data_IF_912782950934
#
_entry.id   IF_912782950934
#
_cell.length_a   1.000
_cell.length_b   1.000
_cell.length_c   1.000
_cell.angle_alpha   90.00
_cell.angle_beta   90.00
_cell.angle_gamma   90.00
#
_symmetry.space_group_name_H-M   'P 1'
#
loop_
_entity.id
_entity.type
_entity.pdbx_description
1 polymer ?
#
# COMPACT_ATOMS: atom_id res chain seq x y z
N UNK A 1 -23.31 10.79 4.55
CA UNK A 1 -22.32 10.23 5.31
C UNK A 1 -22.47 9.43 6.20
N UNK A 2 -21.85 8.34 6.39
CA UNK A 2 -22.14 7.84 7.91
C UNK A 2 -22.06 8.39 8.60
N UNK A 3 -23.25 7.71 10.07
CA UNK A 3 -23.20 8.40 11.24
C UNK A 3 -24.09 10.06 11.40
N UNK A 4 -24.26 10.05 9.73
CA UNK A 4 -24.98 11.77 9.97
C UNK A 4 -26.48 11.84 9.46
N UNK A 5 -27.36 12.20 10.09
CA UNK A 5 -28.55 12.26 10.13
C UNK A 5 -28.99 12.93 8.08
N UNK A 6 -29.75 11.49 7.66
CA UNK A 6 -29.87 11.87 6.00
C UNK A 6 -30.67 12.88 5.48
N UNK A 7 -30.58 13.07 4.78
CA UNK A 7 -31.46 14.65 3.95
C UNK A 7 -32.92 13.04 3.57
N UNK A 8 -33.56 13.96 3.90
CA UNK A 8 -35.09 13.38 4.03
C UNK A 8 -35.45 13.64 2.49
N UNK A 9 -36.03 12.13 2.09
CA UNK A 9 -36.28 11.70 0.43
C UNK A 9 -37.65 11.66 0.79
N UNK A 10 -38.37 12.10 -0.47
CA UNK A 10 -39.61 11.99 -0.52
C UNK A 10 -39.89 11.05 -1.51
N UNK A 11 -41.07 10.00 -1.59
CA UNK A 11 -41.49 8.89 -2.63
C UNK A 11 -42.76 9.63 -3.36
N UNK A 12 -42.55 9.98 -4.86
CA UNK A 12 -43.58 10.41 -5.38
C UNK A 12 -44.07 9.90 -6.49
N UNK A 13 -45.79 9.69 -6.96
CA UNK A 13 -46.02 9.09 -8.13
C UNK A 13 -47.16 10.06 -8.53
N UNK A 14 -47.75 9.40 -10.00
CA UNK A 14 -48.91 10.17 -10.32
C UNK A 14 -49.99 9.12 -10.75
N UNK A 15 -51.46 8.90 -10.66
CA UNK A 15 -52.34 8.06 -10.74
C UNK A 15 -53.38 8.02 -10.21
N UNK A 16 -54.40 7.56 -10.34
CA UNK A 16 -55.32 6.63 -9.62
C UNK A 16 -56.18 5.15 -9.90
N UNK A 17 -56.92 4.96 -9.21
CA UNK A 17 -57.14 5.27 -7.27
C UNK A 17 -56.49 5.28 -6.85
N UNK A 18 -56.13 5.69 -4.97
CA UNK A 18 -54.94 6.08 -4.45
C UNK A 18 -53.96 5.06 -4.10
N UNK A 19 -52.48 5.94 -4.45
CA UNK A 19 -51.50 5.11 -4.48
C UNK A 19 -51.03 4.56 -3.27
N UNK A 20 -50.35 2.93 -3.12
CA UNK A 20 -49.74 2.93 -2.07
C UNK A 20 -48.26 2.72 -2.30
N UNK A 21 -47.08 3.40 -1.73
CA UNK A 21 -45.67 3.19 -1.52
C UNK A 21 -45.01 2.54 -0.95
N UNK A 22 -44.24 1.83 -1.27
CA UNK A 22 -42.71 1.26 -0.39
C UNK A 22 -41.67 1.62 -0.68
N UNK A 23 -40.71 1.46 0.13
CA UNK A 23 -39.09 1.39 -0.54
C UNK A 23 -38.61 0.14 0.50
N UNK A 24 -37.68 -0.61 -0.35
CA UNK A 24 -37.00 -1.78 0.21
C UNK A 24 -35.61 -1.72 -0.11
N UNK A 25 -34.62 -2.36 0.79
CA UNK A 25 -33.11 -2.53 -0.22
C UNK A 25 -32.57 -1.26 0.26
N UNK A 26 -33.22 -0.49 1.76
CA UNK A 26 -32.66 0.80 2.30
C UNK A 26 -31.35 0.48 2.35
N UNK A 27 -29.90 1.38 2.88
CA UNK A 27 -29.10 1.21 3.85
C UNK A 27 -29.37 1.01 5.28
N UNK A 28 -28.22 0.66 6.14
CA UNK A 28 -28.69 0.28 7.34
C UNK A 28 -28.80 1.64 8.05
N UNK A 29 -29.61 2.04 9.07
CA UNK A 29 -29.61 3.15 9.74
C UNK A 29 -30.86 3.89 9.23
N UNK A 30 -31.40 3.89 7.61
CA UNK A 30 -32.86 4.16 7.04
C UNK A 30 -34.00 3.56 7.08
N UNK A 31 -35.17 4.14 7.18
CA UNK A 31 -36.37 3.32 7.17
C UNK A 31 -37.08 4.90 6.05
N UNK A 32 -38.17 3.60 5.98
CA UNK A 32 -39.26 4.32 4.54
C UNK A 32 -41.14 4.50 6.13
N UNK A 33 -41.44 5.53 6.02
CA UNK A 33 -42.58 6.00 6.67
C UNK A 33 -43.29 5.75 5.30
N UNK A 34 -44.18 5.08 5.11
CA UNK A 34 -45.48 4.92 4.53
C UNK A 34 -46.68 6.13 4.94
N UNK A 35 -46.60 6.56 6.40
CA UNK A 35 -47.51 7.79 6.11
C UNK A 35 -47.35 8.93 5.93
N UNK A 36 -45.85 9.48 5.77
CA UNK A 36 -45.23 10.58 5.08
C UNK A 36 -44.57 10.16 4.09
N UNK A 37 -44.62 9.12 3.29
CA UNK A 37 -44.54 8.78 2.34
C UNK A 37 -42.56 9.13 2.19
N UNK A 38 -41.83 8.85 3.06
CA UNK A 38 -40.28 9.55 2.95
C UNK A 38 -39.56 8.64 3.85
N UNK A 39 -38.13 8.68 3.35
CA UNK A 39 -37.14 7.66 3.69
C UNK A 39 -35.97 8.54 4.34
N UNK A 40 -36.09 8.32 5.78
CA UNK A 40 -35.70 8.92 6.85
C UNK A 40 -34.60 8.23 7.55
N UNK A 41 -33.57 8.92 8.34
CA UNK A 41 -32.77 7.96 9.54
C UNK A 41 -31.44 8.48 9.23
N UNK A 42 -30.84 7.58 10.33
CA UNK A 42 -29.12 8.10 10.09
C UNK A 42 -28.49 6.61 9.76
N UNK A 43 -28.07 6.74 8.44
CA UNK A 43 -27.15 5.75 7.69
C UNK A 43 -25.86 5.20 8.81
N UNK A 44 -25.61 3.76 8.75
CA UNK A 44 -24.86 3.70 9.71
C UNK A 44 -23.36 3.06 9.14
N UNK A 45 -23.48 2.60 7.87
CA UNK A 45 -22.54 2.28 7.00
C UNK A 45 -22.24 2.87 5.84
N UNK A 46 -20.99 3.21 5.32
CA UNK A 46 -20.84 3.93 4.12
C UNK A 46 -20.94 2.79 2.85
N UNK A 47 -21.19 3.20 1.63
CA UNK A 47 -21.23 2.52 0.48
C UNK A 47 -22.78 3.19 -0.44
N UNK A 48 -22.89 2.23 -1.84
CA UNK A 48 -23.76 2.71 -2.74
C UNK A 48 -25.03 1.41 -2.39
N UNK A 49 -26.46 2.38 -2.09
CA UNK A 49 -27.34 1.21 -2.31
C UNK A 49 -28.24 1.40 -3.10
N UNK A 50 -28.81 0.60 -4.23
CA UNK A 50 -29.84 0.69 -4.86
C UNK A 50 -31.08 0.05 -4.40
N UNK A 51 -31.66 1.20 -4.07
CA UNK A 51 -33.25 1.22 -3.35
C UNK A 51 -34.26 0.60 -4.17
N UNK A 52 -34.60 0.04 -4.03
CA UNK A 52 -36.02 -0.33 -4.45
C UNK A 52 -37.17 0.42 -4.53
N UNK A 53 -37.81 1.34 -5.13
CA UNK A 53 -39.17 2.48 -4.87
C UNK A 53 -40.27 1.34 -5.59
N UNK A 54 -41.77 1.24 -5.01
CA UNK A 54 -42.34 0.50 -5.30
C UNK A 54 -44.01 2.14 -5.67
N UNK A 55 -44.43 2.04 -6.23
CA UNK A 55 -46.08 2.62 -6.07
C UNK A 55 -47.05 1.80 -7.03
N UNK A 56 -48.02 1.12 -6.22
CA UNK A 56 -49.06 0.74 -6.29
C UNK A 56 -50.65 1.29 -6.55
N UNK A 57 -51.32 1.22 -7.66
CA UNK A 57 -52.77 1.11 -7.50
C UNK A 57 -53.77 0.37 -7.86
N UNK A 58 -55.18 0.62 -7.90
CA UNK A 58 -55.97 -0.86 -8.10
C UNK A 58 -55.99 -1.51 -10.09
N UNK A 59 -55.34 -0.51 -10.57
CA UNK A 59 -54.71 -1.13 -12.29
C UNK A 59 -53.26 -1.42 -12.13
N UNK A 60 -52.56 -1.29 -11.47
CA UNK A 60 -51.11 -1.57 -11.68
C UNK A 60 -50.17 -1.20 -10.58
N UNK A 61 -48.85 -1.67 -10.83
CA UNK A 61 -47.51 -1.29 -9.92
C UNK A 61 -46.39 -0.76 -11.30
N UNK A 62 -46.03 0.41 -10.42
CA UNK A 62 -44.91 1.15 -11.18
C UNK A 62 -43.46 0.89 -10.40
N UNK A 63 -41.99 0.08 -10.62
CA UNK A 63 -40.78 0.09 -10.18
C UNK A 63 -39.98 0.48 -10.41
N UNK A 64 -39.13 1.25 -9.60
CA UNK A 64 -38.00 2.51 -10.07
C UNK A 64 -36.68 1.87 -9.00
N UNK A 65 -35.74 2.52 -9.35
CA UNK A 65 -34.65 2.35 -8.65
C UNK A 65 -33.87 3.69 -8.21
N UNK A 66 -33.79 3.99 -6.86
CA UNK A 66 -32.94 4.92 -6.26
C UNK A 66 -31.59 4.72 -5.64
N UNK A 67 -30.79 5.18 -6.01
CA UNK A 67 -29.32 5.34 -5.71
C UNK A 67 -28.96 5.95 -4.99
N UNK A 68 -29.09 5.43 -3.64
CA UNK A 68 -28.36 6.17 -2.14
C UNK A 68 -26.87 6.24 -2.54
N UNK A 69 -26.11 6.70 -2.29
CA UNK A 69 -24.39 6.80 -2.05
C UNK A 69 -24.42 7.44 -0.28
N UNK A 70 -23.98 6.53 0.49
CA UNK A 70 -23.61 7.28 1.57
C UNK A 70 -21.80 7.18 1.51
N UNK A 71 -21.62 8.28 1.73
CA UNK A 71 -20.13 8.54 1.90
C UNK A 71 -19.73 8.11 3.36
N UNK A 72 -18.56 7.96 3.08
CA UNK A 72 -17.49 7.73 4.69
C UNK A 72 -17.56 9.06 5.67
N UNK A 73 -17.84 9.30 6.87
CA UNK A 73 -17.29 10.16 7.51
C UNK A 73 -15.82 10.38 7.64
N UNK A 74 -15.17 11.40 7.91
CA UNK A 74 -13.65 11.51 8.02
C UNK A 74 -13.19 10.88 9.41
N UNK A 75 -12.09 10.38 9.76
CA UNK A 75 -11.75 9.81 10.52
C UNK A 75 -10.59 10.77 11.34
N UNK A 76 -11.01 11.73 12.57
CA UNK A 76 -9.81 11.89 13.55
C UNK A 76 -8.59 11.49 13.65
N UNK A 77 -7.39 12.18 13.48
CA UNK A 77 -5.97 11.70 13.39
C UNK A 77 -6.05 10.72 14.83
N UNK A 78 -4.99 9.55 14.67
CA UNK A 78 -4.04 9.09 16.18
C UNK A 78 -2.60 8.72 15.21
N UNK A 79 -1.65 9.76 16.34
CA UNK A 79 -0.45 9.59 16.14
C UNK A 79 0.02 8.57 16.39
N UNK A 80 0.52 7.37 16.21
CA UNK A 80 1.02 6.04 16.10
C UNK A 80 2.65 5.70 15.95
N UNK A 81 3.56 7.02 15.55
CA UNK A 81 4.92 7.04 15.75
C UNK A 81 5.49 7.03 17.15
N UNK A 82 6.56 6.27 17.59
CA UNK A 82 7.14 6.31 18.72
C UNK A 82 7.08 7.54 19.67
N UNK A 83 7.02 7.34 21.17
CA UNK A 83 7.16 8.82 22.17
C UNK A 83 8.40 8.95 22.80
N UNK A 84 9.57 8.10 22.26
CA UNK A 84 10.47 8.25 22.86
C UNK A 84 11.30 8.06 21.51
N UNK A 85 13.04 8.91 21.44
CA UNK A 85 13.41 8.68 20.02
C UNK A 85 14.92 8.79 21.31
N UNK A 86 16.05 9.06 20.15
CA UNK A 86 17.14 9.21 20.97
C UNK A 86 18.29 9.76 19.49
N UNK A 87 18.98 11.04 19.81
CA UNK A 87 19.81 11.53 18.90
C UNK A 87 21.13 11.92 19.72
N UNK A 88 21.79 12.79 19.00
CA UNK A 88 23.36 13.17 19.06
C UNK A 88 23.32 14.71 18.89
N UNK A 89 24.20 15.05 19.74
CA UNK A 89 24.57 16.95 19.74
C UNK A 89 25.53 16.84 18.21
N UNK A 90 25.67 17.31 17.48
CA UNK A 90 25.95 17.90 16.61
C UNK A 90 26.41 16.61 15.37
N UNK A 91 24.65 15.85 15.45
CA UNK A 91 24.76 14.60 14.42
C UNK A 91 23.41 15.08 13.44
N UNK A 92 22.98 14.61 12.63
CA UNK A 92 21.87 14.26 11.66
C UNK A 92 21.02 14.07 12.72
N UNK A 93 19.91 14.02 12.66
CA UNK A 93 18.83 13.57 13.46
C UNK A 93 17.53 13.71 12.98
N UNK A 94 16.79 11.95 12.18
CA UNK A 94 15.47 12.40 11.68
C UNK A 94 14.37 11.37 12.34
N UNK A 95 13.51 12.01 12.44
CA UNK A 95 12.06 11.53 12.98
C UNK A 95 11.05 11.63 12.20
N UNK A 96 10.38 10.87 11.77
CA UNK A 96 9.06 10.89 11.04
C UNK A 96 7.36 10.59 12.24
N UNK A 97 6.35 11.29 11.96
CA UNK A 97 5.47 11.09 12.71
C UNK A 97 4.79 10.81 11.86
N UNK A 98 4.33 9.48 12.55
CA UNK A 98 3.23 8.83 11.86
C UNK A 98 1.96 8.72 12.46
N UNK A 99 -0.07 8.82 11.85
CA UNK A 99 -0.97 8.69 11.90
C UNK A 99 -1.50 8.24 11.39
N UNK A 100 -2.52 7.22 11.95
CA UNK A 100 -4.00 6.88 11.20
C UNK A 100 -4.71 7.86 11.37
N UNK A 101 -5.84 7.99 10.10
CA UNK A 101 -7.20 8.77 10.23
C UNK A 101 -7.08 9.48 8.70
N UNK A 102 -8.45 10.30 8.29
CA UNK A 102 -8.73 10.42 6.81
C UNK A 102 -7.43 11.50 6.59
N UNK A 103 -7.36 11.25 5.32
CA UNK A 103 -6.16 12.36 4.22
C UNK A 103 -7.48 13.55 4.05
N UNK A 104 -6.78 14.76 3.66
CA UNK A 104 -5.79 15.20 4.16
C UNK A 104 -5.40 15.59 5.64
N UNK A 105 -4.05 15.11 5.72
CA UNK A 105 -4.13 15.62 7.06
C UNK A 105 -2.46 16.33 7.00
N UNK A 106 -2.72 16.89 8.54
CA UNK A 106 -0.60 17.98 8.53
C UNK A 106 -0.75 17.86 9.88
N UNK A 107 0.56 17.89 9.96
CA UNK A 107 1.61 17.73 11.27
C UNK A 107 2.52 18.85 11.38
N UNK A 108 2.53 18.82 12.66
CA UNK A 108 3.22 20.09 13.18
C UNK A 108 4.51 19.77 14.76
N UNK A 109 5.44 19.74 14.67
CA UNK A 109 5.74 19.66 15.83
C UNK A 109 7.26 20.76 16.37
N UNK A 110 6.36 21.62 17.91
CA UNK A 110 7.10 22.64 18.36
C UNK A 110 7.55 22.37 19.12
N UNK A 111 8.91 23.38 20.02
CA UNK A 111 9.69 22.85 21.20
C UNK A 111 10.68 22.28 20.56
N UNK A 112 11.32 22.42 19.66
CA UNK A 112 12.16 21.81 18.92
C UNK A 112 13.53 22.21 19.52
N UNK A 113 14.49 21.26 19.73
CA UNK A 113 16.30 21.30 20.38
C UNK A 113 16.55 22.30 19.51
N UNK A 114 17.34 23.11 19.40
CA UNK A 114 18.16 24.03 18.46
C UNK A 114 19.09 23.27 17.61
N UNK A 115 18.74 23.70 16.54
CA UNK A 115 19.78 22.83 14.95
C UNK A 115 18.28 22.06 14.75
N UNK A 116 17.45 21.68 15.18
CA UNK A 116 16.29 21.23 14.31
C UNK A 116 15.14 21.65 14.08
N UNK A 117 14.29 21.18 13.30
CA UNK A 117 13.33 21.84 12.60
C UNK A 117 12.30 20.90 12.09
N UNK A 118 10.69 21.30 12.17
CA UNK A 118 9.75 20.23 11.67
C UNK A 118 9.48 20.35 9.94
N UNK A 119 8.81 19.64 9.09
CA UNK A 119 8.62 19.70 7.77
C UNK A 119 7.81 19.13 7.34
N UNK A 120 6.45 19.35 7.31
CA UNK A 120 5.29 18.05 7.49
C UNK A 120 5.40 17.20 8.72
N UNK A 121 5.58 15.89 8.08
CA UNK A 121 5.86 15.00 9.31
C UNK A 121 6.97 14.70 9.69
N UNK A 122 8.17 15.09 9.27
CA UNK A 122 9.33 15.02 9.20
C UNK A 122 9.90 15.97 10.57
N UNK A 123 10.65 15.64 11.79
CA UNK A 123 11.44 16.83 12.51
C UNK A 123 12.64 16.06 12.01
N UNK A 124 13.84 16.80 11.61
CA UNK A 124 14.88 16.71 11.15
C UNK A 124 15.75 17.95 11.65
N UNK A 125 17.40 17.50 11.26
CA UNK A 125 18.17 19.03 10.96
C UNK A 125 19.67 18.26 11.98
N UNK A 126 20.88 19.03 12.72
CA UNK A 126 21.14 18.59 13.61
C UNK A 126 21.17 20.17 14.68
N UNK A 127 21.23 18.83 15.68
CA UNK A 127 20.88 19.12 17.01
C UNK A 127 22.13 19.90 17.91
N UNK A 128 22.12 20.90 18.09
CA UNK A 128 23.64 21.73 18.90
C UNK A 128 23.74 21.53 20.30
N UNK A 129 22.73 21.10 20.71
CA UNK A 129 22.48 21.34 22.15
C UNK A 129 22.19 19.62 22.66
N UNK A 130 23.22 19.14 23.74
CA UNK A 130 22.95 17.67 24.39
C UNK A 130 21.24 17.70 25.47
N UNK A 131 20.70 16.74 25.57
CA UNK A 131 19.74 16.89 27.13
C UNK A 131 17.89 16.05 26.53
N UNK A 132 17.32 16.25 27.28
CA UNK A 132 16.18 15.54 27.18
C UNK A 132 15.15 16.17 27.03
N UNK A 133 14.80 16.30 25.90
CA UNK A 133 13.35 17.52 25.36
C UNK A 133 11.76 16.62 25.27
N UNK A 134 11.32 17.55 25.43
CA UNK A 134 9.89 16.81 25.64
C UNK A 134 9.24 17.93 23.87
N UNK A 135 8.37 17.54 23.23
CA UNK A 135 8.36 17.67 22.20
C UNK A 135 7.14 17.58 21.67
N UNK A 136 6.86 18.42 21.45
CA UNK A 136 4.80 18.54 21.18
C UNK A 136 4.48 17.87 19.87
N UNK A 137 3.59 17.00 19.75
CA UNK A 137 3.69 16.63 18.15
C UNK A 137 1.70 16.76 18.36
N UNK A 138 1.60 17.29 16.58
CA UNK A 138 0.21 17.26 16.78
C UNK A 138 -0.08 16.63 14.99
N UNK A 139 -1.26 15.78 14.65
CA UNK A 139 -1.46 15.33 13.30
C UNK A 139 -3.11 16.08 13.22
N UNK A 140 -3.64 16.54 12.01
CA UNK A 140 -4.74 17.30 12.29
C UNK A 140 -5.54 16.99 10.95
N UNK A 141 -6.58 16.77 10.67
CA UNK A 141 -6.91 16.80 9.38
C UNK A 141 -8.61 17.18 9.50
N UNK A 142 -9.68 16.79 9.07
CA UNK A 142 -11.29 17.91 9.00
C UNK A 142 -11.90 17.17 10.12
N UNK A 143 -11.79 16.06 10.58
CA UNK A 143 -12.27 15.14 11.26
C UNK A 143 -11.97 15.68 13.23
N UNK A 144 -10.20 16.20 13.07
CA UNK A 144 -10.48 16.57 14.39
C UNK A 144 -8.89 16.77 14.55
N UNK A 145 -7.88 16.78 15.73
CA UNK A 145 -6.48 16.99 15.83
C UNK A 145 -6.34 15.91 17.02
N UNK A 146 -5.03 14.81 17.01
CA UNK A 146 -4.75 14.40 18.25
C UNK A 146 -3.32 15.09 18.60
N UNK A 147 -2.61 14.87 19.89
CA UNK A 147 -1.54 15.49 20.82
C UNK A 147 -0.75 14.63 21.60
N UNK A 148 0.54 14.37 20.76
CA UNK A 148 1.47 13.25 21.87
C UNK A 148 2.01 14.18 22.01
N UNK A 149 3.22 13.61 23.04
CA UNK A 149 4.60 14.19 23.49
C UNK A 149 5.91 13.37 23.07
N UNK A 150 6.74 13.57 21.88
CA UNK A 150 7.88 12.93 22.14
C UNK A 150 9.12 13.57 22.80
N UNK A 151 9.38 12.50 23.91
CA UNK A 151 10.73 12.27 24.58
C UNK A 151 11.61 11.95 23.71
N UNK A 152 12.76 13.35 23.10
CA UNK A 152 13.62 12.96 22.63
C UNK A 152 15.12 13.26 23.63
N UNK A 153 15.93 12.48 23.61
CA UNK A 153 17.18 12.28 23.88
C UNK A 153 18.41 12.76 23.62
N UNK A 154 19.27 13.52 23.48
CA UNK A 154 20.54 14.22 22.51
C UNK A 154 21.40 13.90 23.45
N UNK A 155 22.35 12.86 23.59
CA UNK A 155 23.82 12.61 23.94
C UNK A 155 24.71 13.78 23.63
N UNK A 156 25.90 14.00 24.34
CA UNK A 156 26.92 14.42 24.16
C UNK A 156 27.47 13.53 23.10
N UNK A 157 28.38 13.62 21.95
CA UNK A 157 29.18 12.97 21.04
C UNK A 157 30.41 12.85 21.45
N UNK A 158 30.80 11.77 22.56
CA UNK A 158 32.09 11.33 23.71
C UNK A 158 32.57 10.09 23.32
N UNK A 159 31.87 8.96 22.64
CA UNK A 159 32.64 8.01 21.64
C UNK A 159 34.06 8.22 21.14
N UNK A 160 34.72 7.08 21.19
CA UNK A 160 35.65 6.68 20.32
C UNK A 160 34.89 6.76 18.35
N UNK A 161 35.37 7.28 17.63
CA UNK A 161 34.90 7.18 16.36
C UNK A 161 36.21 6.46 15.49
N UNK A 162 36.28 5.64 15.38
CA UNK A 162 36.93 4.50 14.98
C UNK A 162 37.46 5.04 12.85
N UNK A 163 36.45 4.69 12.51
CA UNK A 163 36.80 4.79 11.07
C UNK A 163 36.62 6.26 10.67
N UNK A 164 36.36 7.43 11.30
CA UNK A 164 36.48 8.91 11.44
C UNK A 164 35.37 9.23 9.91
N UNK A 165 33.76 8.45 10.03
CA UNK A 165 32.88 9.07 9.38
C UNK A 165 31.94 10.20 9.79
N UNK A 166 32.30 10.46 11.26
CA UNK A 166 31.84 11.29 12.02
C UNK A 166 30.92 10.84 13.27
N UNK A 167 30.16 9.52 12.54
CA UNK A 167 29.68 9.00 13.42
C UNK A 167 30.32 8.06 15.00
N UNK A 168 30.09 8.08 16.33
CA UNK A 168 30.63 7.50 17.22
C UNK A 168 30.64 6.01 17.01
N UNK A 169 31.47 5.41 17.72
CA UNK A 169 31.51 3.87 17.50
C UNK A 169 29.93 3.39 17.87
N UNK A 170 29.01 3.78 19.17
CA UNK A 170 28.31 3.71 20.27
C UNK A 170 27.09 3.42 19.28
N UNK A 171 27.04 4.60 18.42
CA UNK A 171 25.98 5.19 17.58
C UNK A 171 25.63 4.79 15.81
N UNK A 172 27.15 3.70 15.57
CA UNK A 172 27.55 3.38 14.68
C UNK A 172 27.34 1.71 14.83
N UNK A 173 26.35 1.84 13.28
CA UNK A 173 26.00 -0.26 13.34
C UNK A 173 27.56 -0.22 12.24
N UNK A 174 28.21 0.47 11.96
CA UNK A 174 29.44 0.23 10.98
C UNK A 174 30.82 1.05 11.22
N UNK A 175 30.97 0.91 12.61
CA UNK A 175 32.56 1.45 13.56
C UNK A 175 33.51 1.24 12.50
N UNK A 176 33.83 0.63 12.06
CA UNK A 176 35.04 0.38 11.24
C UNK A 176 34.99 0.23 9.48
N UNK A 177 33.57 1.21 9.67
CA UNK A 177 33.54 1.14 7.87
C UNK A 177 32.94 2.66 7.40
N UNK A 178 33.64 3.30 7.02
CA UNK A 178 33.59 4.86 7.30
C UNK A 178 32.53 5.09 5.76
N UNK A 179 32.01 3.96 4.95
CA UNK A 179 31.18 4.52 4.21
C UNK A 179 29.52 3.78 4.16
N UNK A 180 29.28 3.42 5.29
CA UNK A 180 27.87 3.32 6.34
C UNK A 180 27.88 3.46 7.40
N UNK A 181 26.72 3.58 7.97
CA UNK A 181 26.40 4.04 9.61
C UNK A 181 25.70 3.69 9.88
N UNK A 182 23.89 3.47 9.30
CA UNK A 182 22.82 3.68 9.60
C UNK A 182 22.40 2.49 9.25
N UNK A 183 21.30 1.37 9.97
CA UNK A 183 20.03 0.71 9.25
C UNK A 183 18.68 1.04 9.73
N UNK A 184 18.02 0.95 8.45
CA UNK A 184 16.24 1.08 8.39
C UNK A 184 15.74 -0.31 7.81
N UNK A 185 14.41 -0.19 8.17
CA UNK A 185 14.27 -1.56 7.57
C UNK A 185 12.61 -1.31 7.71
N UNK A 186 11.93 -1.77 6.38
CA UNK A 186 10.75 -1.89 6.44
C UNK A 186 10.04 -3.69 5.91
N UNK A 187 9.10 -4.05 6.76
CA UNK A 187 7.94 -2.96 7.21
C UNK A 187 8.49 -2.59 8.85
N UNK A 188 9.56 -3.01 9.55
CA UNK A 188 10.80 -3.35 10.63
C UNK A 188 11.91 -4.63 10.06
N UNK A 189 12.50 -4.59 11.15
CA UNK A 189 14.04 -5.67 11.15
C UNK A 189 13.48 -7.08 11.14
N UNK A 190 11.68 -7.44 12.04
CA UNK A 190 11.94 -8.99 11.91
C UNK A 190 10.66 -9.34 10.83
N UNK A 191 9.66 -8.45 10.86
CA UNK A 191 8.39 -9.05 9.94
C UNK A 191 8.42 -8.30 8.62
N UNK A 192 7.81 -9.19 7.62
CA UNK A 192 7.69 -9.13 6.22
C UNK A 192 5.97 -8.27 6.07
N UNK A 193 6.26 -7.52 5.10
CA UNK A 193 5.28 -6.88 4.25
C UNK A 193 4.60 -7.65 3.27
N UNK A 194 3.38 -8.10 2.46
CA UNK A 194 2.94 -8.43 1.62
C UNK A 194 2.80 -8.16 0.56
N UNK A 195 2.54 -8.17 -0.73
CA UNK A 195 2.44 -7.87 -2.14
C UNK A 195 1.50 -9.02 -3.19
N UNK A 196 0.60 -8.57 -3.48
CA UNK A 196 -0.15 -9.56 -4.36
C UNK A 196 -0.58 -8.61 -5.43
N UNK A 197 -0.39 -9.63 -6.56
CA UNK A 197 -1.15 -8.93 -8.12
C UNK A 197 -1.47 -10.44 -8.72
N UNK A 198 -2.81 -9.39 -10.10
CA UNK A 198 -3.29 -10.10 -10.76
C UNK A 198 -2.55 -10.00 -12.16
N UNK A 199 -2.30 -11.32 -12.69
CA UNK A 199 -1.92 -11.05 -14.04
C UNK A 199 -2.46 -10.27 -15.43
N UNK A 200 -3.67 -10.99 -15.40
CA UNK A 200 -4.65 -10.40 -16.57
C UNK A 200 -5.19 -9.15 -16.58
N UNK A 201 -4.73 -8.29 -16.27
CA UNK A 201 -4.43 -6.78 -16.04
C UNK A 201 -4.22 -6.43 -18.07
N UNK A 202 -4.81 -5.70 -18.76
CA UNK A 202 -5.90 -4.77 -18.06
C UNK A 202 -7.12 -5.24 -18.08
N UNK A 203 -7.67 -6.66 -18.32
CA UNK A 203 -8.98 -7.67 -17.98
C UNK A 203 -8.63 -7.70 -16.10
N UNK A 204 -10.11 -8.39 -15.58
CA UNK A 204 -10.34 -8.70 -14.45
C UNK A 204 -9.61 -9.87 -14.09
N UNK A 205 -9.94 -10.75 -15.70
CA UNK A 205 -9.30 -12.41 -14.73
C UNK A 205 -10.59 -12.98 -13.56
N UNK A 206 -10.09 -13.75 -13.10
CA UNK A 206 -10.88 -14.11 -11.84
C UNK A 206 -10.41 -13.85 -10.81
N UNK A 207 -9.90 -12.64 -10.63
CA UNK A 207 -9.88 -11.55 -9.56
C UNK A 207 -9.28 -11.83 -8.00
N UNK A 208 -8.50 -13.42 -8.01
CA UNK A 208 -8.19 -13.63 -6.05
C UNK A 208 -7.16 -13.12 -6.24
N UNK A 209 -6.53 -12.45 -6.20
CA UNK A 209 -4.93 -11.68 -6.18
C UNK A 209 -4.30 -12.79 -5.33
N UNK A 210 -4.37 -13.71 -6.24
CA UNK A 210 -2.98 -15.06 -5.91
C UNK A 210 -1.76 -15.42 -6.93
N UNK A 211 -2.21 -14.67 -8.31
CA UNK A 211 -1.60 -14.94 -9.64
C UNK A 211 0.11 -14.83 -9.01
N UNK A 212 0.49 -14.10 -8.35
CA UNK A 212 1.69 -13.82 -8.10
C UNK A 212 1.31 -13.03 -6.05
N UNK A 213 2.24 -14.32 -5.22
CA UNK A 213 2.46 -13.62 -3.86
C UNK A 213 3.50 -13.81 -3.08
N UNK A 214 4.23 -12.37 -2.75
CA UNK A 214 5.29 -12.16 -2.06
C UNK A 214 5.42 -11.80 -1.37
N UNK A 215 6.24 -12.01 -0.05
CA UNK A 215 6.37 -11.63 1.10
C UNK A 215 7.69 -10.57 1.21
N UNK A 216 7.69 -9.15 1.44
CA UNK A 216 9.13 -8.53 1.38
C UNK A 216 9.77 -8.13 3.08
N UNK A 217 10.67 -7.90 3.07
CA UNK A 217 11.53 -7.41 3.87
C UNK A 217 13.01 -6.54 3.63
N UNK A 218 12.88 -4.89 3.99
CA UNK A 218 13.83 -4.33 3.04
C UNK A 218 15.00 -3.82 4.55
N UNK A 219 16.26 -4.54 4.60
CA UNK A 219 17.21 -3.28 5.12
C UNK A 219 17.39 -1.93 4.25
N UNK A 220 17.47 -1.50 4.06
CA UNK A 220 18.44 -0.38 4.14
C UNK A 220 19.68 0.75 5.12
N UNK A 221 20.72 0.42 3.77
CA UNK A 221 22.38 1.14 4.87
C UNK A 221 22.14 2.07 4.44
N UNK A 222 22.56 3.25 5.05
CA UNK A 222 22.76 4.64 4.88
C UNK A 222 24.23 5.08 5.27
N UNK A 223 25.18 5.99 4.79
CA UNK A 223 26.38 6.46 5.67
C UNK A 223 26.02 7.53 6.44
N UNK A 224 26.84 8.22 7.19
CA UNK A 224 26.68 9.34 8.45
C UNK A 224 25.92 10.76 7.92
N UNK A 225 25.78 10.91 6.20
CA UNK A 225 25.19 11.77 5.95
C UNK A 225 23.39 11.40 5.52
N UNK A 226 22.74 10.17 5.67
CA UNK A 226 21.99 9.72 5.19
C UNK A 226 21.79 9.03 4.06
N UNK A 227 22.73 9.24 3.31
CA UNK A 227 22.29 8.97 1.84
C UNK A 227 22.88 7.21 1.84
N UNK A 228 21.73 6.77 0.77
CA UNK A 228 21.59 5.32 1.05
C UNK A 228 22.74 4.62 0.04
N UNK A 229 22.99 3.56 0.49
CA UNK A 229 24.29 2.85 0.28
C UNK A 229 23.98 1.66 -0.24
N UNK A 230 23.50 0.50 0.68
CA UNK A 230 22.74 -0.80 0.00
C UNK A 230 21.63 -0.86 0.37
N UNK A 231 20.75 -1.51 -0.46
CA UNK A 231 19.56 -2.06 -0.36
C UNK A 231 19.16 -3.69 -0.52
N UNK A 232 19.20 -4.23 1.17
CA UNK A 232 18.83 -5.37 0.92
C UNK A 232 17.69 -6.15 1.20
N UNK A 233 16.81 -6.79 -0.21
CA UNK A 233 15.52 -7.14 0.11
C UNK A 233 15.76 -8.84 0.62
N UNK A 234 14.87 -9.33 1.47
CA UNK A 234 14.60 -10.67 1.48
C UNK A 234 13.12 -10.41 1.25
N UNK A 235 12.97 -11.74 0.64
CA UNK A 235 11.62 -11.82 -0.12
C UNK A 235 11.58 -13.37 -0.11
N UNK A 236 10.14 -13.51 0.24
CA UNK A 236 9.55 -15.36 -0.21
C UNK A 236 8.74 -15.15 -0.84
N UNK A 237 8.45 -16.43 -2.40
CA UNK A 237 7.84 -16.34 -3.02
C UNK A 237 6.41 -16.96 -2.09
N UNK A 238 5.14 -16.90 -1.94
CA UNK A 238 4.01 -17.34 -0.89
C UNK A 238 2.86 -18.54 -2.32
N UNK A 239 2.79 -17.43 -3.38
CA UNK A 239 2.06 -18.03 -4.46
C UNK A 239 2.14 -17.85 -5.21
N UNK A 240 2.06 -18.68 -6.43
CA UNK A 240 1.74 -18.38 -7.97
C UNK A 240 0.43 -19.39 -8.38
N UNK A 241 -0.87 -18.38 -8.76
CA UNK A 241 -1.75 -18.84 -9.35
C UNK A 241 -1.79 -18.49 -10.61
N UNK A 242 -0.52 -18.24 -11.59
CA UNK A 242 -0.47 -17.65 -12.89
C UNK A 242 -0.46 -19.11 -13.84
N UNK A 243 -1.23 -18.55 -14.64
CA UNK A 243 -0.33 -19.76 -16.06
C UNK A 243 0.81 -19.31 -16.61
N UNK A 244 0.61 -18.13 -16.30
CA UNK A 244 1.88 -17.45 -17.40
C UNK A 244 3.17 -17.09 -16.55
N UNK A 245 3.87 -17.39 -17.45
CA UNK A 245 5.43 -17.03 -16.59
C UNK A 245 5.65 -16.08 -16.24
N UNK A 246 5.32 -15.41 -15.78
CA UNK A 246 5.51 -14.06 -14.97
C UNK A 246 7.14 -13.58 -14.12
N UNK A 247 7.17 -12.43 -14.38
CA UNK A 247 8.73 -11.84 -13.24
C UNK A 247 7.97 -10.73 -12.70
N UNK A 248 9.39 -10.40 -11.56
CA UNK A 248 8.70 -9.74 -10.56
C UNK A 248 9.85 -9.10 -10.67
N UNK A 249 9.75 -7.41 -10.09
CA UNK A 249 10.29 -6.01 -10.50
C UNK A 249 10.22 -5.22 -8.80
N UNK A 250 11.31 -4.55 -9.41
CA UNK A 250 11.02 -3.08 -7.84
C UNK A 250 11.78 -2.04 -8.53
N UNK A 251 11.33 -0.66 -8.44
CA UNK A 251 11.61 0.46 -9.14
C UNK A 251 12.15 1.23 -8.11
N UNK A 252 13.75 1.60 -8.20
CA UNK A 252 14.37 2.55 -7.45
C UNK A 252 14.10 3.72 -8.33
N UNK A 253 13.49 4.94 -7.23
CA UNK A 253 14.12 6.26 -7.55
C UNK A 253 15.92 6.82 -7.83
N UNK A 254 16.61 5.92 -8.37
CA UNK A 254 17.91 6.20 -8.70
C UNK A 254 18.32 6.34 -10.00
N UNK A 255 19.38 7.07 -10.32
CA UNK A 255 20.14 6.92 -11.81
C UNK A 255 20.50 5.42 -11.94
N UNK A 256 20.50 4.63 -12.62
CA UNK A 256 21.19 3.92 -13.13
C UNK A 256 22.71 3.73 -13.13
N UNK A 257 23.19 4.60 -13.19
CA UNK A 257 24.65 4.80 -12.89
C UNK A 257 25.39 5.06 -12.05
N UNK A 258 24.30 5.28 -10.79
CA UNK A 258 24.44 5.02 -9.36
C UNK A 258 24.73 3.68 -8.74
N UNK A 259 24.31 3.03 -9.11
CA UNK A 259 24.45 1.20 -8.89
C UNK A 259 26.06 0.58 -9.32
N UNK A 260 26.34 0.08 -8.73
CA UNK A 260 28.28 -0.62 -8.54
C UNK A 260 27.20 -2.42 -8.73
N UNK A 261 26.65 -2.20 -8.19
CA UNK A 261 26.27 -4.03 -8.11
C UNK A 261 25.28 -4.32 -7.56
N UNK A 262 23.93 -5.48 -7.81
CA UNK A 262 23.20 -6.23 -7.50
C UNK A 262 23.79 -7.38 -7.54
N UNK A 263 23.07 -8.26 -6.62
CA UNK A 263 23.39 -9.66 -6.29
C UNK A 263 22.56 -10.40 -5.55
N UNK A 264 22.89 -12.02 -5.99
CA UNK A 264 21.31 -12.50 -5.32
C UNK A 264 20.22 -12.75 -6.12
N UNK A 265 19.98 -12.03 -7.21
CA UNK A 265 18.53 -12.20 -7.88
C UNK A 265 19.26 -13.64 -8.81
N UNK A 266 17.75 -13.40 -9.50
CA UNK A 266 17.09 -14.91 -10.11
C UNK A 266 16.80 -14.86 -11.43
N UNK A 267 17.76 -15.38 -12.55
CA UNK A 267 17.88 -15.33 -13.75
C UNK A 267 17.36 -16.36 -14.66
N UNK A 268 15.97 -16.72 -14.71
CA UNK A 268 15.93 -18.00 -15.68
C UNK A 268 14.79 -17.71 -16.94
N UNK A 269 14.14 -16.88 -16.92
CA UNK A 269 13.50 -16.29 -17.99
C UNK A 269 14.29 -15.59 -19.55
N UNK A 270 13.79 -14.67 -20.23
CA UNK A 270 14.55 -14.76 -21.52
C UNK A 270 14.19 -13.20 -21.42
N UNK A 271 13.33 -12.46 -20.81
CA UNK A 271 12.29 -11.21 -20.93
C UNK A 271 13.10 -9.79 -21.15
N UNK A 272 14.04 -10.31 -19.55
CA UNK A 272 15.30 -8.80 -19.65
C UNK A 272 16.24 -9.49 -19.67
N UNK A 273 16.74 -8.39 -20.07
CA UNK A 273 18.18 -8.11 -20.49
C UNK A 273 18.92 -7.46 -19.14
N UNK A 274 20.34 -8.05 -18.60
CA UNK A 274 20.56 -7.48 -16.91
C UNK A 274 22.01 -6.55 -17.71
N UNK A 275 22.07 -5.70 -17.12
CA UNK A 275 23.64 -4.88 -16.75
C UNK A 275 24.62 -5.90 -16.01
N UNK A 276 25.68 -5.96 -16.57
CA UNK A 276 26.95 -6.23 -15.84
C UNK A 276 27.08 -6.04 -14.50
N UNK A 277 26.49 -4.92 -14.03
CA UNK A 277 26.42 -4.54 -12.44
C UNK A 277 24.87 -5.21 -11.90
N UNK A 278 23.81 -5.97 -12.27
CA UNK A 278 23.22 -7.05 -12.37
C UNK A 278 21.67 -6.65 -12.03
N UNK A 279 21.55 -4.79 -12.38
CA UNK A 279 19.69 -4.27 -12.63
C UNK A 279 19.59 -5.01 -14.26
N UNK A 280 18.51 -4.35 -14.46
CA UNK A 280 17.87 -4.14 -16.13
C UNK A 280 18.42 -3.44 -16.46
N UNK A 281 19.40 -3.34 -17.94
CA UNK A 281 19.91 -2.76 -18.52
C UNK A 281 18.57 -2.24 -19.62
N UNK A 282 19.18 -0.76 -20.02
CA UNK A 282 18.28 -0.14 -21.06
C UNK A 282 17.76 1.56 -20.10
N UNK A 283 17.41 1.16 -19.00
CA UNK A 283 16.85 2.52 -18.23
C UNK A 283 17.19 3.45 -18.51
N UNK A 284 17.14 4.52 -18.28
CA UNK A 284 17.62 6.11 -17.95
C UNK A 284 17.34 6.83 -17.12
N UNK A 285 16.35 7.18 -16.97
CA UNK A 285 15.89 7.91 -15.29
C UNK A 285 16.03 7.05 -13.61
N UNK A 286 15.25 5.93 -14.15
CA UNK A 286 15.28 4.98 -12.70
C UNK A 286 16.77 3.66 -12.81
N UNK A 287 15.84 2.73 -11.78
CA UNK A 287 16.82 1.73 -11.58
C UNK A 287 15.85 0.63 -11.32
N UNK A 288 16.01 -0.17 -12.12
CA UNK A 288 14.77 -1.49 -12.42
C UNK A 288 15.85 -2.61 -11.80
N UNK A 289 15.24 -3.04 -10.60
CA UNK A 289 16.07 -4.47 -10.09
C UNK A 289 14.63 -5.76 -10.10
N UNK A 290 15.64 -6.51 -10.73
CA UNK A 290 14.39 -7.72 -10.81
C UNK A 290 14.95 -9.21 -10.03
N UNK A 291 14.34 -9.11 -8.79
CA UNK A 291 14.80 -10.42 -7.98
C UNK A 291 14.65 -11.62 -8.56
N UNK A 292 13.91 -11.72 -9.40
CA UNK A 292 13.35 -12.92 -10.06
C UNK A 292 12.60 -12.77 -11.69
N UNK A 293 12.78 -13.36 -12.24
CA UNK A 293 12.77 -12.68 -13.50
C UNK A 293 11.71 -14.02 -14.44
N UNK A 294 11.22 -14.73 -14.15
CA UNK A 294 10.46 -16.71 -14.62
C UNK A 294 9.92 -17.05 -13.36
N UNK A 295 8.67 -16.73 -12.49
CA UNK A 295 7.67 -17.54 -11.44
C UNK A 295 7.68 -19.16 -11.80
N UNK A 296 7.55 -19.28 -12.47
CA UNK A 296 6.98 -20.44 -12.79
C UNK A 296 7.97 -21.29 -13.13
N UNK A 297 9.29 -21.22 -13.26
CA UNK A 297 10.08 -21.88 -13.02
C UNK A 297 10.71 -22.54 -11.97
N UNK A 298 10.67 -21.08 -10.77
CA UNK A 298 10.75 -21.59 -9.61
C UNK A 298 9.59 -21.70 -8.80
N UNK A 299 8.54 -22.28 -9.16
CA UNK A 299 6.78 -22.63 -8.14
C UNK A 299 6.93 -23.88 -8.77
N UNK A 300 7.63 -24.54 -9.64
CA UNK A 300 7.48 -25.72 -10.49
C UNK A 300 5.90 -26.19 -11.32
N UNK A 301 5.67 -25.00 -12.19
CA UNK A 301 4.58 -24.65 -12.89
C UNK A 301 3.87 -23.46 -12.17
N UNK A 302 2.61 -22.88 -13.05
CA UNK A 302 1.58 -21.78 -12.26
C UNK A 302 1.12 -22.92 -11.51
N UNK A 303 -0.15 -22.30 -10.85
CA UNK A 303 -0.76 -22.66 -9.74
C UNK A 303 -0.87 -23.13 -8.33
N UNK A 304 0.93 -22.75 -7.89
CA UNK A 304 1.13 -23.52 -7.11
C UNK A 304 0.56 -22.12 -5.87
N UNK A 305 0.56 -23.42 -4.74
CA UNK A 305 0.19 -22.97 -3.19
C UNK A 305 -1.27 -21.90 -3.03
N UNK A 306 -2.21 -22.36 -4.59
CA UNK A 306 -3.48 -21.51 -4.79
C UNK A 306 -4.62 -22.68 -4.31
N UNK A 307 -4.52 -23.68 -4.77
CA UNK A 307 -5.64 -24.79 -4.73
C UNK A 307 -5.08 -25.82 -3.53
N UNK A 308 -6.66 -25.68 -2.72
CA UNK A 308 -6.92 -26.62 -1.15
C UNK A 308 -6.93 -27.69 -1.72
N UNK A 309 -5.80 -28.50 -1.30
CA UNK A 309 -5.33 -29.85 -1.52
C UNK A 309 -4.55 -30.13 -2.65
N UNK A 310 -4.02 -29.01 -3.15
CA UNK A 310 -3.46 -29.25 -4.93
C UNK A 310 -1.54 -29.03 -4.27
N UNK A 311 -0.94 -28.56 -5.59
CA UNK A 311 0.11 -28.69 -5.36
C UNK A 311 0.89 -27.54 -4.25
N UNK A 312 2.11 -27.85 -3.68
CA UNK A 312 2.75 -27.25 -2.50
C UNK A 312 3.94 -26.74 -2.67
N UNK A 313 4.48 -25.61 -3.09
CA UNK A 313 5.96 -25.49 -3.05
C UNK A 313 6.35 -25.12 -1.92
N UNK A 314 6.94 -25.48 -0.75
CA UNK A 314 7.86 -24.47 0.24
C UNK A 314 8.77 -24.09 -0.31
N UNK A 315 8.52 -22.60 -0.38
CA UNK A 315 9.23 -21.58 -0.87
C UNK A 315 11.14 -20.97 0.18
N UNK A 316 11.87 -20.78 0.23
CA UNK A 316 13.21 -20.24 0.85
C UNK A 316 13.32 -18.66 0.96
N UNK A 317 13.25 -18.01 1.87
CA UNK A 317 13.79 -16.94 1.49
C UNK A 317 15.12 -16.33 1.00
N UNK A 318 14.70 -15.98 -0.52
CA UNK A 318 15.80 -15.17 -1.05
C UNK A 318 16.44 -13.84 -0.62
N UNK A 319 17.33 -13.35 -0.91
CA UNK A 319 18.22 -12.28 -0.31
C UNK A 319 18.25 -11.40 -1.77
N UNK A 320 17.96 -10.42 -2.27
CA UNK A 320 18.83 -9.50 -3.61
C UNK A 320 19.62 -8.14 -2.63
N UNK A 321 20.66 -8.14 -2.63
CA UNK A 321 21.75 -6.71 -2.36
C UNK A 321 22.20 -5.83 -3.77
N UNK A 322 21.40 -4.47 -3.32
CA UNK A 322 21.73 -3.18 -4.37
C UNK A 322 22.53 -2.37 -3.82
N UNK A 323 24.44 -2.40 -4.38
CA UNK A 323 24.99 -1.47 -4.14
C UNK A 323 25.43 -0.53 -4.71
N UNK A 324 25.04 0.72 -4.47
CA UNK A 324 25.07 2.08 -4.68
C UNK A 324 26.75 2.51 -5.08
N UNK A 325 26.98 2.01 -5.50
CA UNK A 325 29.19 3.30 -5.33
C UNK A 325 28.74 4.59 -5.50
N UNK A 326 27.97 5.15 -5.85
CA UNK A 326 27.08 6.40 -5.68
C UNK A 326 26.50 6.44 -4.34
N UNK A 327 26.48 6.96 -3.33
CA UNK A 327 25.53 6.73 -2.42
C UNK A 327 23.89 7.80 -3.08
N UNK A 328 22.63 7.35 -2.69
CA UNK A 328 21.76 8.51 -3.05
C UNK A 328 21.03 8.95 -1.85
N UNK A 329 20.91 9.63 -1.86
CA UNK A 329 19.84 10.83 -0.99
C UNK A 329 18.40 10.38 -0.86
N UNK A 330 17.96 9.87 -1.97
CA UNK A 330 16.89 9.01 -2.21
C UNK A 330 16.77 8.32 -3.25
N UNK A 331 15.71 7.06 -2.93
CA UNK A 331 15.39 5.70 -3.90
C UNK A 331 14.20 5.45 -4.14
N UNK A 332 13.09 6.86 -3.68
CA UNK A 332 11.68 6.14 -3.32
C UNK A 332 11.49 5.77 -2.20
N UNK A 333 10.26 5.28 -2.04
CA UNK A 333 10.26 4.78 -0.52
C UNK A 333 9.39 2.92 -0.43
N UNK A 334 10.03 2.15 0.21
CA UNK A 334 9.90 0.90 0.27
C UNK A 334 7.69 1.08 0.61
N UNK A 335 7.62 0.11 -0.62
CA UNK A 335 8.32 -1.50 -0.95
C UNK A 335 9.06 -1.24 -2.45
N UNK A 336 9.05 0.08 -2.78
CA UNK A 336 9.85 0.64 -4.07
C UNK A 336 9.08 0.29 -5.20
N UNK A 337 7.95 0.76 -5.49
CA UNK A 337 7.09 0.49 -6.68
C UNK A 337 7.32 -0.93 -7.19
N UNK A 338 6.51 -1.89 -6.73
CA UNK A 338 6.96 -3.28 -7.15
C UNK A 338 5.64 -3.49 -7.85
N UNK A 339 6.54 -4.33 -8.97
CA UNK A 339 5.70 -4.64 -10.09
C UNK A 339 5.74 -6.33 -10.75
N UNK A 340 4.96 -6.62 -11.29
CA UNK A 340 5.25 -8.05 -12.11
C UNK A 340 4.75 -7.60 -13.84
N UNK A 341 6.09 -8.21 -14.76
CA UNK A 341 5.71 -8.24 -16.03
C UNK A 341 5.38 -9.93 -16.53
N UNK A 342 4.33 -9.70 -17.64
CA UNK A 342 3.52 -10.97 -18.07
C UNK A 342 3.94 -11.81 -18.87
N UNK A 343 3.87 -13.10 -18.55
CA UNK A 343 4.30 -13.94 -19.45
C UNK A 343 5.80 -13.95 -20.17
N UNK A 344 6.51 -13.30 -19.58
CA UNK A 344 7.99 -13.10 -20.30
C UNK A 344 8.02 -11.85 -21.63
N UNK A 345 6.66 -11.10 -21.39
CA UNK A 345 6.51 -10.09 -22.09
C UNK A 345 6.69 -8.16 -21.55
N UNK A 346 7.88 -7.99 -21.69
CA UNK A 346 8.72 -7.48 -20.95
C UNK A 346 7.86 -6.34 -20.51
N UNK A 347 7.10 -5.31 -21.66
CA UNK A 347 6.35 -4.46 -21.89
C UNK A 347 5.32 -4.12 -21.43
N UNK A 348 4.88 -5.23 -20.68
CA UNK A 348 3.37 -5.71 -20.19
C UNK A 348 3.81 -5.52 -18.52
N UNK A 349 3.37 -4.74 -17.87
CA UNK A 349 3.83 -4.25 -16.68
C UNK A 349 2.33 -4.22 -15.73
N UNK A 350 2.76 -4.83 -14.33
CA UNK A 350 1.13 -4.49 -13.91
C UNK A 350 2.03 -4.10 -12.01
N UNK A 351 1.73 -2.39 -11.44
CA UNK A 351 2.12 -2.19 -11.13
C UNK A 351 0.87 -1.98 -9.56
N UNK A 352 1.50 -1.73 -8.39
CA UNK A 352 0.37 -1.01 -7.26
C UNK A 352 -0.32 0.58 -8.11
N UNK A 353 -1.17 0.07 -7.63
CA UNK A 353 -2.23 1.18 -8.03
C UNK A 353 -1.81 3.13 -7.52
N UNK A 354 -2.12 3.66 -8.26
CA UNK A 354 -1.75 4.67 -8.38
C UNK A 354 0.58 4.99 -8.76
N UNK A 355 0.62 3.90 -9.08
CA UNK A 355 2.54 3.76 -9.16
C UNK A 355 2.62 3.88 -10.79
N UNK A 356 3.45 4.83 -11.03
CA UNK A 356 3.75 4.85 -12.50
C UNK A 356 4.63 3.78 -13.09
N UNK A 357 4.35 3.15 -14.34
CA UNK A 357 5.10 2.25 -14.76
C UNK A 357 6.55 2.31 -15.14
N UNK A 358 7.23 1.61 -15.38
CA UNK A 358 8.85 1.86 -15.91
C UNK A 358 8.55 2.75 -17.27
N UNK A 359 9.89 2.88 -18.02
CA UNK A 359 9.85 2.94 -19.06
C UNK A 359 9.87 2.17 -20.21
N UNK A 360 9.97 0.96 -20.44
CA UNK A 360 9.35 -0.38 -21.04
C UNK A 360 8.05 -0.67 -21.34
N UNK A 361 7.45 0.33 -20.05
CA UNK A 361 5.81 -0.15 -20.44
C UNK A 361 4.99 0.38 -21.89
N UNK A 362 4.75 -1.05 -22.45
CA UNK A 362 3.77 -0.54 -23.59
C UNK A 362 2.35 0.17 -23.18
N UNK A 363 2.28 1.35 -23.35
CA UNK A 363 1.25 2.28 -22.72
C UNK A 363 0.00 2.13 -23.68
N UNK A 364 0.20 1.67 -24.86
CA UNK A 364 -1.31 1.57 -25.95
C UNK A 364 -2.02 0.26 -24.75
N UNK A 365 -1.55 0.00 -24.04
CA UNK A 365 -2.60 -1.16 -23.05
C UNK A 365 -3.61 -0.30 -22.05
N UNK A 366 -3.27 1.29 -21.47
CA UNK A 366 -3.97 2.21 -20.50
C UNK A 366 -5.09 2.30 -20.90
N UNK A 367 -6.23 2.41 -20.69
CA UNK A 367 -7.45 2.78 -20.95
C UNK A 367 -8.10 1.72 -21.73
N UNK A 368 -7.59 0.40 -21.82
CA UNK A 368 -8.02 -0.81 -22.95
C UNK A 368 -8.83 -1.76 -20.81
N UNK A 369 -9.54 -2.51 -22.03
CA UNK A 369 -10.94 -3.25 -21.25
C UNK A 369 -11.45 -2.87 -19.74
N UNK A 370 -10.58 -3.23 -18.98
CA UNK A 370 -11.21 -2.79 -17.45
C UNK A 370 -10.16 -1.73 -16.85
N UNK A 371 -9.34 -1.25 -17.39
CA UNK A 371 -8.28 -0.20 -17.15
C UNK A 371 -9.26 1.33 -17.07
N UNK A 372 -8.96 1.83 -15.91
CA UNK A 372 -9.34 3.32 -16.36
C UNK A 372 -8.15 4.03 -15.87
N UNK A 373 -7.37 3.90 -16.07
CA UNK A 373 -6.07 4.32 -16.09
C UNK A 373 -5.87 5.27 -16.89
N UNK A 374 -5.39 6.70 -16.24
CA UNK A 374 -5.74 8.03 -16.98
C UNK A 374 -3.90 8.61 -16.48
N UNK A 375 -3.09 8.50 -17.17
CA UNK A 375 -1.54 8.40 -17.26
C UNK A 375 -1.05 10.08 -17.54
N UNK A 376 -1.64 11.05 -18.01
CA UNK A 376 -2.09 12.51 -18.31
C UNK A 376 -2.75 13.40 -16.71
N UNK A 377 -3.43 12.56 -15.94
CA UNK A 377 -3.79 12.77 -14.77
C UNK A 377 -2.90 11.78 -13.59
N UNK A 378 -1.76 11.13 -14.13
CA UNK A 378 -1.28 10.60 -13.06
C UNK A 378 -2.17 9.76 -12.38
N UNK A 379 -2.96 8.81 -12.97
CA UNK A 379 -3.51 7.93 -12.54
C UNK A 379 -3.06 6.13 -13.11
N UNK A 380 -3.00 5.64 -12.19
CA UNK A 380 -2.26 4.07 -13.09
C UNK A 380 -2.40 3.21 -12.15
N UNK A 381 -2.75 2.10 -13.19
CA UNK A 381 -3.11 0.44 -12.58
C UNK A 381 -4.61 0.61 -11.35
N UNK A 382 -5.84 1.25 -11.77
CA UNK A 382 -6.85 1.09 -11.81
C UNK A 382 -8.01 0.71 -12.24
N UNK A 383 -8.92 -0.05 -12.31
CA UNK A 383 -10.27 0.00 -13.05
C UNK A 383 -11.40 1.25 -13.09
N UNK A 384 -12.21 1.38 -13.85
CA UNK A 384 -12.69 1.88 -14.46
C UNK A 384 -14.06 2.46 -13.07
N UNK A 385 -13.85 1.21 -12.26
CA UNK A 385 -14.49 1.54 -10.82
C UNK A 385 -13.62 1.92 -9.77
N UNK A 386 -12.28 2.02 -9.93
CA UNK A 386 -10.87 2.46 -8.71
C UNK A 386 -10.41 0.49 -8.48
N UNK A 387 -10.67 -0.04 -8.73
CA UNK A 387 -10.16 -1.07 -7.92
C UNK A 387 -8.76 -2.06 -8.31
N UNK A 388 -7.68 -2.07 -7.68
CA UNK A 388 -6.04 -2.34 -8.18
C UNK A 388 -5.96 -3.37 -9.17
N UNK A 389 -4.82 -3.65 -9.36
CA UNK A 389 -4.42 -5.18 -9.84
C UNK A 389 -3.10 -5.62 -8.76
N UNK A 390 -2.45 -4.40 -8.18
CA UNK A 390 -1.37 -5.22 -7.11
C UNK A 390 -1.94 -4.21 -6.14
N UNK A 391 -1.89 -5.05 -4.76
CA UNK A 391 -2.19 -5.07 -3.39
C UNK A 391 -0.82 -4.86 -2.51
N UNK A 392 -0.63 -4.68 -1.43
CA UNK A 392 0.08 -4.66 -0.50
C UNK A 392 -0.81 -4.42 1.05
N UNK A 393 -0.09 -4.99 1.63
CA UNK A 393 -0.90 -5.80 3.11
C UNK A 393 0.92 -5.41 3.95
N UNK A 394 0.50 -4.78 5.27
CA UNK A 394 1.47 -4.52 6.25
C UNK A 394 1.99 -5.85 7.11
N UNK A 395 1.05 -6.86 6.74
CA UNK A 395 0.97 -8.15 6.85
C UNK A 395 1.55 -9.10 6.32
N UNK A 396 1.58 -10.69 6.81
CA UNK A 396 1.90 -11.47 5.17
C UNK A 396 0.27 -11.78 4.85
N UNK A 397 -0.08 -11.34 3.68
CA UNK A 397 -1.40 -11.18 3.40
C UNK A 397 -2.07 -12.90 3.13
N UNK A 398 -3.56 -12.93 3.77
CA UNK A 398 -4.34 -14.35 3.25
C UNK A 398 -4.81 -13.91 2.58
N UNK A 399 -4.32 -14.67 1.00
CA UNK A 399 -4.96 -14.81 0.17
C UNK A 399 -6.20 -15.51 -0.05
N UNK A 400 -6.78 -15.40 -1.17
CA UNK A 400 -8.03 -16.12 -1.47
C UNK A 400 -7.28 -17.44 -2.49
N UNK A 401 -8.28 -18.62 -2.45
CA UNK A 401 -7.84 -19.99 -2.93
C UNK A 401 -8.15 -19.25 -4.66
N UNK A 402 -7.76 -20.30 -5.32
CA UNK A 402 -7.89 -20.23 -6.76
C UNK A 402 -9.32 -19.93 -7.67
N UNK A 403 -9.09 -19.16 -8.28
CA UNK A 403 -10.86 -18.55 -8.86
C UNK A 403 -12.00 -17.65 -7.73
N UNK A 404 -11.10 -17.58 -6.35
CA UNK A 404 -12.03 -16.81 -5.64
C UNK A 404 -11.90 -15.78 -5.36
N UNK A 405 -12.61 -14.71 -6.15
CA UNK A 405 -12.78 -13.65 -6.48
C UNK A 405 -12.14 -12.81 -5.05
N UNK A 406 -11.48 -12.12 -4.54
CA UNK A 406 -11.35 -11.52 -3.73
C UNK A 406 -12.28 -10.29 -3.38
N UNK A 407 -13.21 -9.81 -3.85
CA UNK A 407 -14.04 -9.34 -3.57
C UNK A 407 -15.13 -9.99 -2.62
N UNK A 408 -15.16 -10.98 -2.78
CA UNK A 408 -15.84 -11.98 -2.12
C UNK A 408 -15.51 -13.08 -1.18
N UNK A 409 -13.95 -13.06 -1.05
CA UNK A 409 -13.17 -13.47 0.13
C UNK A 409 -12.77 -12.33 0.84
N UNK A 410 -12.48 -11.46 0.53
CA UNK A 410 -12.12 -10.57 1.32
C UNK A 410 -13.34 -9.25 1.27
N UNK A 411 -14.68 -9.26 2.27
CA UNK A 411 -15.67 -8.30 2.17
C UNK A 411 -15.86 -7.01 2.55
N UNK A 412 -14.19 -6.39 2.84
CA UNK A 412 -14.25 -4.91 2.72
C UNK A 412 -13.18 -4.78 1.90
N UNK A 413 -12.69 -5.34 0.79
CA UNK A 413 -11.59 -5.16 -0.22
C UNK A 413 -11.85 -4.17 -0.90
N UNK A 414 -13.28 -3.96 -1.61
CA UNK A 414 -13.62 -3.68 -2.39
C UNK A 414 -14.20 -1.90 -1.55
N UNK A 415 -14.87 -1.48 -0.73
CA UNK A 415 -14.81 -0.45 -0.50
C UNK A 415 -13.31 0.29 0.22
N UNK A 416 -12.79 -0.60 0.70
CA UNK A 416 -11.25 0.12 1.00
C UNK A 416 -10.45 0.18 0.26
N UNK A 417 -10.59 -0.17 -1.39
CA UNK A 417 -9.79 0.25 -3.11
C UNK A 417 -10.57 1.06 -3.00
N UNK A 418 -11.66 1.55 -3.59
CA UNK A 418 -12.98 2.30 -4.20
C UNK A 418 -12.67 3.75 -3.43
N UNK A 419 -12.51 3.30 -1.75
CA UNK A 419 -12.23 4.77 -1.24
C UNK A 419 -10.63 5.66 -0.87
N UNK A 420 -9.79 4.44 -2.11
CA UNK A 420 -8.47 4.96 -1.72
C UNK A 420 -7.95 5.09 -0.05
N UNK A 421 -8.39 3.44 0.15
CA UNK A 421 -7.64 3.37 1.36
C UNK A 421 -8.20 3.81 2.55
N UNK A 422 -9.60 4.79 2.51
CA UNK A 422 -10.17 5.55 3.39
C UNK A 422 -10.87 4.70 4.52
N UNK A 423 -11.63 4.00 3.73
CA UNK A 423 -12.63 2.44 4.45
C UNK A 423 -11.67 1.74 4.40
N UNK A 424 -11.96 1.00 5.86
CA UNK A 424 -11.69 -0.40 6.21
C UNK A 424 -9.98 -0.42 5.81
N UNK A 425 -8.75 0.46 6.47
CA UNK A 425 -8.03 0.38 5.83
C UNK A 425 -7.00 -0.87 7.05
N UNK A 426 -7.88 -1.82 7.50
CA UNK A 426 -7.86 -2.78 8.14
C UNK A 426 -7.71 -3.97 7.83
N UNK A 427 -8.59 -3.94 6.34
CA UNK A 427 -9.95 -4.90 5.47
C UNK A 427 -8.97 -5.98 5.53
N UNK A 428 -7.50 -6.51 5.10
CA UNK A 428 -7.14 -7.44 5.55
C UNK A 428 -6.81 -8.43 6.61
N UNK A 429 -7.49 -7.65 7.97
CA UNK A 429 -7.92 -8.29 9.19
C UNK A 429 -8.42 -9.19 9.14
N UNK A 430 -8.22 -10.60 10.13
CA UNK A 430 -8.88 -11.37 10.64
C UNK A 430 -10.32 -11.10 11.47
N UNK A 431 -11.03 -10.03 11.23
CA UNK A 431 -11.98 -9.31 11.83
C UNK A 431 -13.23 -9.90 11.34
N UNK A 432 -14.27 -10.16 12.83
CA UNK A 432 -16.00 -10.33 12.21
C UNK A 432 -16.22 -9.75 11.02
N UNK A 433 -16.81 -10.90 10.19
CA UNK A 433 -17.08 -9.69 8.65
C UNK A 433 -16.62 -9.28 7.71
N UNK A 434 -15.12 -9.42 8.24
CA UNK A 434 -14.52 -9.10 7.06
C UNK A 434 -13.77 -10.16 6.10
N UNK A 435 -13.64 -11.38 6.18
CA UNK A 435 -14.01 -12.64 5.26
C UNK A 435 -14.59 -13.55 5.51
N UNK A 436 -14.81 -14.32 3.97
CA UNK A 436 -15.14 -15.88 4.03
C UNK A 436 -14.36 -16.58 4.35
N UNK A 437 -13.52 -17.38 5.35
CA UNK A 437 -12.91 -18.42 5.57
C UNK A 437 -13.00 -19.08 4.73
N UNK A 438 -14.03 -19.43 3.67
CA UNK A 438 -14.20 -20.63 3.20
C UNK A 438 -13.09 -20.55 1.75
N UNK A 439 -13.06 -19.42 1.89
CA UNK A 439 -12.29 -18.98 0.86
C UNK A 439 -11.15 -18.83 0.43
N UNK A 440 -10.34 -18.68 1.71
CA UNK A 440 -9.06 -18.36 2.12
C UNK A 440 -8.20 -19.52 2.03
N UNK A 441 -6.88 -19.30 1.60
CA UNK A 441 -6.25 -20.28 0.73
C UNK A 441 -5.51 -20.69 2.58
N UNK A 442 -5.35 -21.83 3.03
CA UNK A 442 -4.26 -22.74 3.89
C UNK A 442 -3.73 -23.19 3.78
N UNK A 443 -2.22 -23.22 4.16
CA UNK A 443 -1.14 -23.89 4.00
C UNK A 443 -1.16 -25.15 4.67
N UNK A 444 -1.26 -26.20 3.92
CA UNK A 444 -1.31 -27.56 4.42
C UNK A 444 0.06 -28.09 5.36
#
# INVERSE_FOLDING_TARGET
>A
TAGVQFITYTVTATGSPTITYSATNLPDGLSFDANSQTINGTPLFPGVTNVVLTAINGYGTDIETLVITINEGAQPPVITSSLTANGMQDFPFSYTITATGSQPMTFDATSLPAGLTNSGDVISGIPTEAGTFNIPMTATNSAGTDTKTLELVIGTGGGTDTDGDGVPDNLDQYPTDPTRAFNSYYPNEIDYASVAFEDLWPGYGDYDFNDFVVNLNFKMVTNAQNATVDVILKYQIMADGASLDNGFGLVFDAPPASVESVTGFIKLGNAVTMDPSGYEAGHTNETVIVPLDAINQVMEGGMANTIPGGKYIQTTINTVTTHFGTPQASIGTPPFNPFIFVDQVRSHEVHLKGLAPTEFMDTDLFGTWSDGSVPASGLYFQSTNGLPWGIETPVNFNYPIELADILTAHLKFAAWAQSSGVDFPDWYMDEPGYRDDTKIYVIP
#
